data_IF_683767314682
#
_entry.id   IF_683767314682
#
_cell.length_a   1.000
_cell.length_b   1.000
_cell.length_c   1.000
_cell.angle_alpha   90.00
_cell.angle_beta   90.00
_cell.angle_gamma   90.00
#
_symmetry.space_group_name_H-M   'P 1'
#
loop_
_entity.id
_entity.type
_entity.pdbx_description
1 polymer ?
#
# COMPACT_ATOMS: atom_id res chain seq x y z
N UNK A 1 -23.37 -61.35 52.07
CA UNK A 1 -23.56 -60.00 52.29
C UNK A 1 -22.29 -58.81 52.13
N UNK A 2 -22.38 -58.21 50.44
CA UNK A 2 -21.31 -57.12 51.16
C UNK A 2 -19.95 -57.35 50.12
N UNK A 3 -19.63 -56.86 49.04
CA UNK A 3 -18.64 -56.77 48.44
C UNK A 3 -18.63 -55.12 47.38
N UNK A 4 -17.83 -54.31 48.58
CA UNK A 4 -17.34 -53.15 48.12
C UNK A 4 -16.94 -52.68 46.63
N UNK A 5 -17.67 -52.07 45.54
CA UNK A 5 -17.13 -51.56 44.83
C UNK A 5 -16.34 -50.08 45.05
N UNK A 6 -15.15 -50.29 44.24
CA UNK A 6 -13.99 -49.16 44.20
C UNK A 6 -14.82 -48.33 43.17
N UNK A 7 -14.95 -46.94 43.59
CA UNK A 7 -14.95 -46.31 42.89
C UNK A 7 -13.93 -45.34 42.37
N UNK A 8 -13.58 -45.87 41.04
CA UNK A 8 -12.98 -44.72 40.03
C UNK A 8 -12.43 -43.37 40.07
N UNK A 9 -11.93 -42.84 40.60
CA UNK A 9 -11.73 -41.46 40.41
C UNK A 9 -11.59 -41.23 38.63
N UNK A 10 -12.40 -40.02 38.20
CA UNK A 10 -12.31 -39.68 36.99
C UNK A 10 -11.09 -38.74 36.69
N UNK A 11 -10.84 -38.42 35.99
CA UNK A 11 -9.90 -37.46 35.20
C UNK A 11 -10.27 -36.35 35.39
N UNK A 12 -9.16 -35.26 36.08
CA UNK A 12 -9.35 -34.06 36.32
C UNK A 12 -9.36 -32.91 35.17
N UNK A 13 -10.73 -32.41 34.48
CA UNK A 13 -10.58 -31.62 33.24
C UNK A 13 -9.36 -30.63 33.51
N UNK A 14 -8.79 -30.33 32.52
CA UNK A 14 -7.72 -29.67 32.62
C UNK A 14 -8.52 -27.98 32.37
N UNK A 15 -7.84 -27.33 33.74
CA UNK A 15 -7.97 -25.92 33.51
C UNK A 15 -7.06 -25.34 32.28
N UNK A 16 -6.01 -25.77 31.68
CA UNK A 16 -5.00 -25.50 30.79
C UNK A 16 -6.15 -24.98 29.45
N UNK A 17 -7.24 -25.75 29.04
CA UNK A 17 -8.01 -24.69 27.92
C UNK A 17 -8.84 -23.73 28.49
N UNK A 18 -8.82 -23.22 29.54
CA UNK A 18 -9.60 -22.05 29.82
C UNK A 18 -8.66 -20.88 29.90
N UNK A 19 -6.87 -20.86 30.46
CA UNK A 19 -5.94 -20.55 30.69
C UNK A 19 -5.44 -20.27 28.92
N UNK A 20 -5.63 -21.04 27.78
CA UNK A 20 -5.44 -20.81 26.30
C UNK A 20 -6.72 -19.81 25.74
N UNK A 21 -7.61 -20.36 26.05
CA UNK A 21 -8.79 -19.27 25.59
C UNK A 21 -8.41 -18.04 26.20
N UNK A 22 -7.93 -17.70 27.80
CA UNK A 22 -8.40 -16.05 28.64
C UNK A 22 -6.67 -15.45 27.53
N UNK A 23 -5.69 -16.10 27.21
CA UNK A 23 -4.40 -15.90 26.58
C UNK A 23 -4.70 -15.69 24.99
N UNK A 24 -5.40 -16.34 24.23
CA UNK A 24 -5.75 -16.14 23.36
C UNK A 24 -7.03 -14.91 23.06
N UNK A 25 -7.64 -14.64 23.84
CA UNK A 25 -8.47 -13.66 24.00
C UNK A 25 -7.69 -12.51 24.20
N UNK A 26 -7.09 -12.19 25.20
CA UNK A 26 -6.06 -11.25 25.19
C UNK A 26 -4.76 -10.90 24.16
N UNK A 27 -4.69 -11.97 23.57
CA UNK A 27 -3.57 -11.85 21.85
C UNK A 27 -4.70 -11.10 20.73
N UNK A 28 -5.98 -11.77 21.06
CA UNK A 28 -6.79 -10.83 19.95
C UNK A 28 -7.03 -9.36 20.22
N UNK A 29 -7.51 -9.34 21.64
CA UNK A 29 -7.71 -7.90 22.11
C UNK A 29 -6.61 -6.99 21.54
N UNK A 30 -5.23 -7.31 22.30
CA UNK A 30 -4.04 -6.64 21.97
C UNK A 30 -4.12 -6.24 20.05
N UNK A 31 -4.22 -6.96 19.03
CA UNK A 31 -4.00 -7.26 18.02
C UNK A 31 -5.32 -6.11 17.26
N UNK A 32 -6.72 -6.82 17.83
CA UNK A 32 -7.50 -5.33 17.60
C UNK A 32 -7.00 -4.01 17.64
N UNK A 33 -6.62 -3.78 19.16
CA UNK A 33 -6.16 -2.07 19.56
C UNK A 33 -5.10 -2.00 18.64
N UNK A 34 -4.38 -2.81 18.24
CA UNK A 34 -3.09 -2.52 17.05
C UNK A 34 -3.47 -1.97 15.62
N UNK A 35 -4.93 -2.78 15.34
CA UNK A 35 -5.43 -2.70 14.00
C UNK A 35 -6.00 -1.29 13.77
N UNK A 36 -7.06 -0.95 15.35
CA UNK A 36 -7.63 0.41 15.80
C UNK A 36 -6.67 1.57 15.50
N UNK A 37 -5.42 1.28 16.40
CA UNK A 37 -4.45 2.62 16.44
C UNK A 37 -3.80 2.60 14.81
N UNK A 38 -3.37 1.37 13.65
CA UNK A 38 -3.31 1.84 12.43
C UNK A 38 -4.40 2.43 11.71
N UNK A 39 -5.21 2.34 11.92
CA UNK A 39 -6.91 2.87 10.93
C UNK A 39 -6.63 4.10 11.54
N UNK A 40 -6.63 4.20 12.86
CA UNK A 40 -6.79 6.18 13.37
C UNK A 40 -5.61 6.45 12.74
N UNK A 41 -3.97 6.12 12.58
CA UNK A 41 -3.57 7.08 12.01
C UNK A 41 -3.57 7.07 10.35
N UNK A 42 -4.00 6.47 9.79
CA UNK A 42 -4.28 6.46 8.54
C UNK A 42 -5.39 7.65 8.36
N UNK A 43 -6.55 7.20 9.28
CA UNK A 43 -7.43 8.66 9.15
C UNK A 43 -7.17 9.91 9.85
N UNK A 44 -6.62 9.89 10.49
CA UNK A 44 -5.65 11.21 10.77
C UNK A 44 -4.87 11.86 9.74
N UNK A 45 -3.76 10.56 9.11
CA UNK A 45 -3.24 11.62 7.94
C UNK A 45 -3.89 12.49 6.38
N UNK A 46 -4.90 11.16 6.49
CA UNK A 46 -5.91 12.23 5.53
C UNK A 46 -6.49 13.37 5.95
N UNK A 47 -6.89 13.55 7.37
CA UNK A 47 -7.14 14.95 7.62
C UNK A 47 -6.09 16.00 7.58
N UNK A 48 -4.58 15.41 8.01
CA UNK A 48 -3.91 16.57 7.84
C UNK A 48 -3.36 16.85 6.39
N UNK A 49 -3.47 16.08 5.48
CA UNK A 49 -3.58 16.41 4.11
C UNK A 49 -4.37 17.13 4.01
N UNK A 50 -6.14 16.85 3.85
CA UNK A 50 -7.03 17.51 3.55
C UNK A 50 -6.40 18.70 4.26
N UNK A 51 -6.35 19.67 5.50
CA UNK A 51 -5.87 20.50 6.23
C UNK A 51 -5.06 21.21 4.94
N UNK A 52 -3.88 20.87 4.77
CA UNK A 52 -2.82 21.24 3.67
C UNK A 52 -3.66 21.64 2.29
N UNK A 53 -4.41 20.95 1.28
CA UNK A 53 -4.88 21.00 0.53
C UNK A 53 -5.48 21.97 0.34
N UNK A 54 -6.59 22.46 1.73
CA UNK A 54 -7.66 23.61 2.00
C UNK A 54 -6.76 24.76 2.04
N UNK A 55 -5.44 24.85 2.93
CA UNK A 55 -4.22 25.61 3.01
C UNK A 55 -4.23 26.35 2.02
N UNK A 56 -3.50 25.27 0.95
CA UNK A 56 -2.97 25.11 -0.62
C UNK A 56 -3.96 26.26 -1.36
N UNK A 57 -5.58 25.72 -1.30
CA UNK A 57 -5.96 26.02 -2.03
C UNK A 57 -6.28 28.07 -1.91
N UNK A 58 -6.62 28.09 -0.13
CA UNK A 58 -6.77 28.90 -0.52
C UNK A 58 -5.92 30.29 -0.52
N UNK A 59 -4.35 29.88 -0.30
CA UNK A 59 -3.10 30.80 -0.60
C UNK A 59 -3.16 30.79 -1.92
N UNK A 60 -3.88 29.87 -2.93
CA UNK A 60 -3.89 30.29 -4.22
C UNK A 60 -5.31 31.00 -4.62
N UNK A 61 -6.02 30.92 -4.07
CA UNK A 61 -7.33 32.04 -4.50
C UNK A 61 -6.79 33.57 -3.89
N UNK A 62 -5.72 34.22 -2.82
CA UNK A 62 -5.32 34.78 -2.35
C UNK A 62 -4.50 35.01 -2.29
N UNK A 63 -3.88 34.79 -3.71
CA UNK A 63 -2.00 34.80 -3.65
C UNK A 63 -1.79 36.15 -4.05
N UNK A 64 -0.69 36.54 -3.34
CA UNK A 64 -0.18 37.97 -3.19
C UNK A 64 0.44 38.46 -4.42
N UNK A 65 0.35 39.51 -5.10
CA UNK A 65 1.02 40.13 -6.28
C UNK A 65 1.86 41.16 -6.34
N UNK A 66 2.24 41.05 -4.86
CA UNK A 66 3.71 41.46 -4.88
C UNK A 66 4.09 40.25 -3.82
N UNK A 67 5.19 39.40 -3.87
CA UNK A 67 5.05 38.33 -2.56
C UNK A 67 6.13 39.44 -1.85
N UNK A 68 6.12 39.68 -0.44
CA UNK A 68 7.07 40.06 0.11
C UNK A 68 8.47 39.31 0.58
N UNK A 69 9.86 40.24 0.24
CA UNK A 69 10.78 39.55 0.31
C UNK A 69 10.96 38.46 1.40
N UNK A 70 11.51 37.40 1.57
CA UNK A 70 11.72 36.35 2.61
C UNK A 70 12.30 37.11 3.69
N UNK A 71 11.81 36.98 4.74
CA UNK A 71 12.01 37.40 6.08
C UNK A 71 13.53 37.16 6.50
N UNK A 72 14.57 37.60 6.39
CA UNK A 72 15.87 37.28 6.82
C UNK A 72 15.94 36.57 8.24
N UNK A 73 16.71 35.44 8.16
CA UNK A 73 17.01 34.46 9.22
C UNK A 73 17.27 35.24 10.66
N UNK A 74 16.53 35.18 11.93
CA UNK A 74 16.83 36.00 12.86
C UNK A 74 18.08 35.33 13.38
N UNK A 75 19.19 36.42 13.06
CA UNK A 75 20.77 36.60 13.72
C UNK A 75 20.62 37.23 14.51
N UNK A 76 20.61 36.28 15.92
CA UNK A 76 21.18 36.45 17.15
C UNK A 76 20.42 37.85 17.56
N UNK A 77 20.90 38.35 18.71
CA UNK A 77 19.67 39.36 19.41
C UNK A 77 19.95 40.52 18.69
N UNK A 78 18.90 41.23 18.97
CA UNK A 78 18.95 42.33 17.64
C UNK A 78 19.74 43.95 18.62
N UNK A 79 20.43 44.64 18.08
CA UNK A 79 21.43 45.55 18.42
C UNK A 79 20.28 46.81 19.15
N UNK A 80 20.80 47.13 20.47
CA UNK A 80 20.41 48.16 21.16
C UNK A 80 19.61 49.39 20.43
N UNK A 81 19.77 49.69 19.24
CA UNK A 81 19.11 50.59 18.40
C UNK A 81 18.40 50.07 17.80
N UNK A 82 17.41 48.84 17.69
CA UNK A 82 16.49 48.11 17.08
C UNK A 82 15.31 47.93 18.52
N UNK A 83 15.75 47.70 19.58
CA UNK A 83 15.18 47.65 21.20
C UNK A 83 13.84 48.85 21.12
N UNK A 84 12.67 47.51 20.82
CA UNK A 84 11.30 49.00 20.60
C UNK A 84 11.33 49.08 22.61
N UNK A 85 11.62 50.35 22.96
CA UNK A 85 11.19 50.75 24.00
C UNK A 85 9.44 50.71 24.86
N UNK A 86 9.31 49.88 25.99
CA UNK A 86 8.36 49.63 26.39
C UNK A 86 7.67 50.03 27.55
N UNK A 87 6.28 50.14 28.18
CA UNK A 87 5.86 51.22 28.37
C UNK A 87 6.25 52.73 29.17
N UNK A 88 6.48 53.47 30.33
CA UNK A 88 7.01 54.68 30.65
C UNK A 88 8.58 55.28 29.48
N UNK A 89 8.97 54.76 29.37
CA UNK A 89 10.06 54.25 28.58
C UNK A 89 9.82 54.72 27.17
N UNK A 90 8.56 55.03 26.95
CA UNK A 90 8.22 55.27 25.55
C UNK A 90 8.27 56.81 25.16
N UNK A 91 8.97 57.51 23.98
CA UNK A 91 8.90 58.75 23.68
C UNK A 91 6.96 59.01 23.62
N UNK A 92 6.57 60.29 24.22
CA UNK A 92 5.27 60.87 24.22
C UNK A 92 4.30 60.81 22.64
N UNK A 93 4.82 61.16 21.85
CA UNK A 93 4.57 61.34 20.51
C UNK A 93 3.90 59.60 19.80
N UNK A 94 5.02 58.79 20.03
CA UNK A 94 4.94 57.40 19.96
C UNK A 94 3.12 56.76 20.73
N UNK A 95 2.99 57.06 22.26
CA UNK A 95 2.30 57.23 23.06
C UNK A 95 1.36 57.83 22.49
N UNK A 96 1.30 59.08 22.03
CA UNK A 96 -0.26 59.94 21.33
C UNK A 96 -0.94 58.90 20.02
N UNK A 97 0.44 58.92 19.03
CA UNK A 97 0.04 57.73 18.10
C UNK A 97 -0.63 56.19 18.26
N UNK A 98 -0.34 55.47 19.13
CA UNK A 98 -1.01 54.42 19.63
C UNK A 98 -2.03 54.70 20.11
N UNK A 99 -2.29 55.98 21.22
CA UNK A 99 -3.83 56.27 21.87
C UNK A 99 -4.77 57.21 20.59
N UNK A 100 -4.55 57.15 19.36
CA UNK A 100 -5.18 57.83 18.17
C UNK A 100 -5.60 56.45 17.10
N UNK A 101 -4.76 55.09 17.49
CA UNK A 101 -5.23 53.82 16.74
C UNK A 101 -4.40 54.20 15.69
N UNK A 102 -3.10 54.94 15.36
CA UNK A 102 -2.54 54.43 14.40
C UNK A 102 -1.54 53.70 14.16
N UNK A 103 -0.93 53.48 15.31
CA UNK A 103 0.11 52.44 15.29
C UNK A 103 -0.31 51.09 16.15
N UNK A 104 0.03 49.84 16.21
CA UNK A 104 -0.48 48.81 17.48
C UNK A 104 0.46 49.21 18.32
N UNK A 105 -0.05 48.38 19.59
CA UNK A 105 0.47 48.01 20.87
C UNK A 105 1.90 48.32 21.07
N UNK A 106 2.29 47.90 19.69
CA UNK A 106 4.17 47.41 19.78
C UNK A 106 4.88 49.20 19.11
N UNK A 107 3.77 49.91 18.44
CA UNK A 107 4.49 50.93 17.72
C UNK A 107 4.43 50.81 16.47
N UNK A 108 3.92 49.31 15.71
CA UNK A 108 3.83 49.34 14.39
C UNK A 108 2.96 50.27 13.57
N UNK A 109 3.42 50.39 12.06
CA UNK A 109 1.88 50.78 11.16
C UNK A 109 1.35 49.12 11.19
N UNK A 110 0.45 49.10 10.88
CA UNK A 110 -1.05 48.06 10.57
C UNK A 110 -0.61 48.08 9.60
N UNK A 111 -0.05 46.41 9.09
CA UNK A 111 0.14 46.02 7.87
C UNK A 111 -1.23 46.17 6.82
N UNK A 112 -0.48 47.19 5.89
CA UNK A 112 -1.22 46.83 4.76
C UNK A 112 -2.11 45.82 4.25
N UNK A 113 -2.96 45.81 3.98
CA UNK A 113 -4.08 44.58 3.38
C UNK A 113 -3.41 44.58 2.15
N UNK A 114 -2.67 43.18 1.79
CA UNK A 114 -1.51 42.72 0.45
C UNK A 114 -2.62 42.48 -0.18
N UNK A 115 -2.30 43.29 -1.67
CA UNK A 115 -3.01 43.20 -2.78
C UNK A 115 -3.33 41.63 -3.61
N UNK A 116 -4.53 41.09 -3.22
CA UNK A 116 -4.30 39.53 -3.92
C UNK A 116 -5.12 39.29 -4.93
N UNK A 117 -4.75 38.12 -5.95
CA UNK A 117 -6.14 38.03 -6.70
C UNK A 117 -5.88 36.19 -6.80
N UNK A 118 -7.03 35.86 -7.67
CA UNK A 118 -7.06 34.06 -7.42
C UNK A 118 -6.06 33.61 -9.02
N UNK A 119 -4.82 32.95 -8.25
CA UNK A 119 -4.17 32.20 -8.84
C UNK A 119 -4.59 31.28 -9.56
N UNK A 120 -5.64 30.46 -8.40
CA UNK A 120 -6.44 28.98 -8.72
C UNK A 120 -6.92 29.32 -10.22
N UNK A 121 -8.29 30.02 -10.02
CA UNK A 121 -9.05 30.48 -11.31
C UNK A 121 -8.46 30.53 -12.89
N UNK A 122 -7.13 31.44 -12.38
CA UNK A 122 -6.74 32.37 -13.64
C UNK A 122 -5.76 31.30 -13.95
N UNK A 123 -4.86 30.15 -13.49
CA UNK A 123 -4.53 28.87 -13.91
C UNK A 123 -5.24 27.98 -14.34
N UNK A 124 -6.61 27.39 -14.00
CA UNK A 124 -7.59 26.76 -14.45
C UNK A 124 -8.28 27.56 -15.81
N UNK A 125 -8.12 28.38 -15.98
CA UNK A 125 -9.06 29.08 -17.36
C UNK A 125 -7.82 28.80 -18.50
N UNK A 126 -6.35 28.86 -18.08
CA UNK A 126 -5.72 28.58 -19.10
C UNK A 126 -5.25 27.61 -19.26
N UNK A 127 -5.64 26.41 -18.34
CA UNK A 127 -5.12 25.01 -18.39
C UNK A 127 -3.82 24.60 -18.06
N UNK A 128 -3.26 25.50 -17.38
CA UNK A 128 -1.77 25.39 -17.11
C UNK A 128 -1.61 25.37 -15.78
N UNK A 129 -2.29 24.60 -14.40
CA UNK A 129 -2.01 24.15 -13.23
C UNK A 129 -1.31 23.34 -13.33
N UNK A 130 -0.49 22.60 -13.98
CA UNK A 130 0.69 21.84 -13.94
C UNK A 130 1.89 22.25 -14.46
N UNK A 131 1.80 23.56 -14.77
CA UNK A 131 2.83 24.55 -15.32
C UNK A 131 3.64 25.24 -14.17
N UNK A 132 2.72 26.13 -12.94
CA UNK A 132 3.13 26.98 -12.18
C UNK A 132 3.30 26.20 -10.76
N UNK A 133 4.61 26.58 -10.07
CA UNK A 133 5.18 25.90 -9.08
C UNK A 133 4.09 25.71 -7.72
N UNK A 134 3.41 27.01 -7.32
CA UNK A 134 2.62 26.92 -6.35
C UNK A 134 1.03 25.88 -6.96
N UNK A 135 0.67 25.85 -8.15
CA UNK A 135 -0.64 25.23 -8.60
C UNK A 135 0.19 23.36 -8.34
N UNK A 136 1.60 23.27 -8.92
CA UNK A 136 2.17 21.72 -8.90
C UNK A 136 2.09 21.54 -7.56
N UNK A 137 2.27 22.15 -6.51
CA UNK A 137 2.11 21.40 -5.25
C UNK A 137 0.68 21.12 -4.27
N UNK A 138 0.11 22.22 -4.73
CA UNK A 138 -1.25 22.08 -5.15
C UNK A 138 -1.76 20.31 -5.52
N UNK A 139 -1.87 19.98 -6.66
CA UNK A 139 -1.84 18.68 -7.69
C UNK A 139 -1.48 17.87 -6.59
N UNK A 140 0.09 17.94 -6.08
CA UNK A 140 0.99 17.05 -5.86
C UNK A 140 0.36 16.89 -3.96
N UNK A 141 -0.47 17.85 -2.93
CA UNK A 141 -0.97 17.54 -2.40
C UNK A 141 -2.44 16.48 -2.15
N UNK A 142 -2.94 17.36 -3.69
CA UNK A 142 -4.26 16.71 -3.50
C UNK A 142 -3.91 15.57 -4.11
N UNK A 143 -3.07 14.36 -4.76
CA UNK A 143 -2.82 13.23 -4.98
C UNK A 143 -1.87 12.56 -3.94
N UNK A 144 -1.70 12.94 -3.28
CA UNK A 144 -1.36 12.81 -2.17
C UNK A 144 -2.63 12.07 -0.84
N UNK A 145 -3.58 13.36 -1.01
CA UNK A 145 -4.91 13.13 -0.42
C UNK A 145 -5.77 12.04 -0.59
N UNK A 146 -5.54 12.16 -2.41
CA UNK A 146 -6.13 10.64 -3.11
C UNK A 146 -5.51 9.43 -2.44
N UNK A 147 -4.12 8.53 -2.42
CA UNK A 147 -3.54 7.85 -1.86
C UNK A 147 -3.96 7.29 -0.05
N UNK A 148 -4.12 8.47 0.24
CA UNK A 148 -4.62 8.25 1.71
C UNK A 148 -5.77 7.72 1.93
N UNK A 149 -6.70 8.64 1.30
CA UNK A 149 -8.17 8.56 1.21
C UNK A 149 -8.03 6.37 0.59
N UNK A 150 -7.78 5.79 0.08
CA UNK A 150 -7.65 5.15 -0.42
C UNK A 150 -6.95 3.59 0.39
N UNK A 151 -5.89 4.33 1.03
CA UNK A 151 -5.45 3.59 2.11
C UNK A 151 -6.22 3.17 4.01
N UNK A 152 -6.87 4.68 3.99
CA UNK A 152 -7.67 4.55 4.94
C UNK A 152 -9.31 4.06 4.77
N UNK A 153 -9.33 2.84 3.74
CA UNK A 153 -10.66 2.78 3.75
C UNK A 153 -11.76 3.56 2.99
N UNK A 154 -11.38 4.47 2.22
CA UNK A 154 -12.32 5.98 2.01
C UNK A 154 -12.10 6.15 0.49
N UNK A 155 -12.47 4.65 -0.34
CA UNK A 155 -11.82 4.73 -2.07
C UNK A 155 -12.72 5.29 -2.77
N UNK A 156 -13.93 5.63 -2.29
CA UNK A 156 -15.10 6.62 -3.19
C UNK A 156 -14.12 8.35 -3.26
N UNK A 157 -13.87 8.61 -2.28
CA UNK A 157 -13.37 9.97 -1.88
C UNK A 157 -11.90 9.75 -2.51
N UNK A 158 -10.68 8.81 -2.41
CA UNK A 158 -9.77 8.64 -3.26
C UNK A 158 -9.99 8.74 -4.84
N UNK A 159 -10.27 8.18 -5.16
CA UNK A 159 -11.51 8.14 -6.58
C UNK A 159 -11.66 9.73 -7.12
N UNK A 160 -12.37 10.41 -6.43
CA UNK A 160 -12.98 11.53 -6.85
C UNK A 160 -11.33 12.63 -6.69
N UNK A 161 -10.61 12.37 -5.68
CA UNK A 161 -9.81 13.56 -6.13
C UNK A 161 -8.29 13.03 -6.98
N UNK A 162 -8.97 11.81 -7.26
CA UNK A 162 -7.43 11.53 -8.47
C UNK A 162 -8.54 11.61 -10.11
N UNK A 163 -9.39 11.83 -10.11
CA UNK A 163 -10.07 12.35 -11.12
C UNK A 163 -10.27 13.48 -11.08
N UNK A 164 -9.91 14.10 -10.11
CA UNK A 164 -9.64 15.93 -9.91
C UNK A 164 -8.68 16.47 -10.50
N UNK A 165 -7.71 15.44 -9.69
CA UNK A 165 -5.90 15.39 -10.38
C UNK A 165 -5.99 15.39 -11.80
N UNK A 166 -6.80 14.45 -12.29
CA UNK A 166 -6.49 14.47 -13.56
C UNK A 166 -7.38 15.51 -14.58
N UNK A 167 -8.49 16.14 -14.03
CA UNK A 167 -8.96 16.98 -14.56
C UNK A 167 -8.21 18.65 -14.68
N UNK A 168 -7.46 18.71 -13.47
CA UNK A 168 -6.47 19.75 -13.43
C UNK A 168 -5.03 19.63 -14.03
N UNK A 169 -4.56 18.00 -14.31
CA UNK A 169 -3.21 17.79 -15.10
C UNK A 169 -3.99 17.43 -16.30
N UNK A 170 -3.94 17.45 -17.58
CA UNK A 170 -4.39 16.75 -18.47
C UNK A 170 -3.27 15.95 -19.38
N UNK A 171 -1.62 16.41 -18.97
CA UNK A 171 -0.59 16.08 -19.51
C UNK A 171 -0.15 14.75 -18.95
N UNK A 172 -1.31 14.16 -17.34
CA UNK A 172 -0.68 13.69 -16.29
C UNK A 172 0.97 14.00 -15.97
N UNK A 173 2.03 14.98 -15.94
CA UNK A 173 2.62 14.89 -15.13
C UNK A 173 2.88 14.35 -13.99
N UNK A 174 1.67 14.49 -13.25
CA UNK A 174 1.77 13.78 -11.91
C UNK A 174 1.51 12.34 -11.68
N UNK A 175 1.16 11.35 -12.74
CA UNK A 175 1.19 10.04 -12.84
C UNK A 175 -0.57 9.72 -12.01
N UNK A 176 -1.08 10.10 -12.20
CA UNK A 176 -3.02 10.18 -11.28
C UNK A 176 -3.11 9.20 -12.15
N UNK A 177 -3.30 8.97 -13.30
CA UNK A 177 -4.23 7.72 -13.97
C UNK A 177 -3.97 6.47 -13.23
N UNK A 178 -2.41 6.44 -12.91
CA UNK A 178 -1.72 4.95 -12.32
C UNK A 178 -2.27 4.72 -11.26
N UNK A 179 -2.64 5.73 -10.50
CA UNK A 179 -3.29 5.77 -8.89
C UNK A 179 -4.66 5.92 -8.65
N UNK A 180 -5.16 6.22 -10.19
CA UNK A 180 -6.68 6.29 -10.09
C UNK A 180 -6.99 4.46 -10.94
N UNK A 181 -6.46 3.93 -11.88
CA UNK A 181 -6.76 2.91 -12.62
C UNK A 181 -6.36 1.65 -10.95
N UNK A 182 -5.28 1.60 -10.55
CA UNK A 182 -5.21 0.67 -9.13
C UNK A 182 -6.11 1.05 -8.00
N UNK A 183 -6.83 2.25 -7.98
CA UNK A 183 -8.25 2.72 -7.07
C UNK A 183 -9.01 1.71 -7.75
N UNK A 184 -9.34 1.84 -8.73
CA UNK A 184 -10.32 1.01 -9.05
C UNK A 184 -10.11 -0.69 -9.22
N UNK A 185 -9.25 -0.92 -9.41
CA UNK A 185 -8.79 -2.09 -9.37
C UNK A 185 -8.96 -2.93 -7.97
N UNK A 186 -8.95 -2.36 -6.84
CA UNK A 186 -8.86 -2.90 -5.84
C UNK A 186 -10.48 -2.28 -5.35
N UNK A 187 -11.08 -1.50 -5.71
CA UNK A 187 -12.66 -1.79 -5.07
C UNK A 187 -13.41 -2.70 -6.34
N UNK A 188 -13.03 -3.57 -7.02
CA UNK A 188 -13.66 -4.32 -8.16
C UNK A 188 -14.43 -3.86 -9.38
N UNK A 189 -13.89 -2.58 -9.44
CA UNK A 189 -14.68 -1.12 -10.72
C UNK A 189 -13.18 -1.51 -12.00
N UNK A 190 -14.17 -3.21 -12.34
CA UNK A 190 -12.87 -3.44 -13.15
C UNK A 190 -13.70 -2.53 -14.93
N UNK A 191 -14.88 -2.53 -14.92
CA UNK A 191 -15.13 -2.31 -16.18
C UNK A 191 -15.08 -0.39 -16.66
N UNK A 192 -14.70 0.25 -15.69
CA UNK A 192 -14.09 1.58 -15.68
C UNK A 192 -12.95 2.00 -15.54
N UNK A 193 -11.76 1.00 -14.58
CA UNK A 193 -10.27 0.79 -15.04
C UNK A 193 -10.75 0.74 -16.33
N UNK A 194 -11.17 -0.96 -17.48
CA UNK A 194 -10.59 -1.05 -18.34
C UNK A 194 -11.21 0.31 -19.40
N UNK A 195 -11.89 1.38 -19.14
CA UNK A 195 -12.29 2.09 -19.57
C UNK A 195 -11.03 3.33 -19.57
N UNK A 196 -10.94 3.83 -18.68
CA UNK A 196 -9.78 4.31 -18.57
C UNK A 196 -8.01 4.04 -19.03
N UNK A 197 -7.61 3.05 -18.78
CA UNK A 197 -7.22 1.95 -19.59
C UNK A 197 -7.12 2.15 -21.08
N UNK A 198 -7.84 1.74 -21.76
CA UNK A 198 -8.69 1.44 -23.05
C UNK A 198 -8.19 3.26 -23.49
N UNK A 199 -8.76 4.75 -22.29
CA UNK A 199 -8.92 6.14 -23.22
C UNK A 199 -7.27 6.64 -23.70
N UNK A 200 -6.21 5.80 -22.57
CA UNK A 200 -5.39 6.21 -22.47
C UNK A 200 -4.08 4.84 -22.75
N UNK A 201 -4.29 4.27 -24.00
CA UNK A 201 -3.83 2.53 -24.37
C UNK A 201 -1.87 2.76 -24.66
N UNK A 202 -2.12 4.25 -25.20
CA UNK A 202 -0.65 4.87 -26.22
C UNK A 202 0.43 5.29 -25.17
N UNK A 203 -0.25 5.15 -23.51
CA UNK A 203 0.82 5.25 -23.05
C UNK A 203 1.67 4.11 -22.35
N UNK A 204 2.86 4.35 -22.54
CA UNK A 204 3.82 3.17 -21.65
C UNK A 204 4.40 3.29 -20.73
N UNK A 205 2.97 3.14 -19.66
CA UNK A 205 3.12 3.08 -17.93
C UNK A 205 2.90 1.19 -18.04
N UNK A 206 3.97 0.80 -17.23
CA UNK A 206 3.75 -0.65 -16.49
C UNK A 206 2.55 -0.82 -16.08
N UNK A 207 2.40 0.28 -14.66
CA UNK A 207 1.34 -0.19 -13.76
C UNK A 207 -0.11 -0.09 -14.59
N UNK A 208 -0.33 0.78 -15.32
CA UNK A 208 -1.93 0.39 -16.08
C UNK A 208 -1.58 -1.12 -17.07
N UNK A 209 -0.63 -0.98 -17.80
CA UNK A 209 -0.62 -2.38 -18.02
C UNK A 209 -0.76 -3.91 -16.81
N UNK A 210 -0.26 -3.87 -16.08
CA UNK A 210 -0.26 -4.59 -14.38
C UNK A 210 -1.63 -4.40 -14.16
N UNK A 211 -2.28 -3.30 -13.94
CA UNK A 211 -3.68 -3.42 -13.99
C UNK A 211 -5.08 -4.21 -14.66
N UNK A 212 -4.16 -3.90 -16.18
CA UNK A 212 -5.01 -4.45 -17.36
C UNK A 212 -5.08 -5.90 -17.12
N UNK A 213 -3.57 -6.66 -16.36
CA UNK A 213 -3.83 -8.15 -16.37
C UNK A 213 -4.61 -8.47 -15.53
N UNK A 214 -4.66 -7.65 -13.94
CA UNK A 214 -5.70 -8.35 -12.96
C UNK A 214 -6.92 -7.99 -13.65
N UNK A 215 -7.00 -7.32 -14.08
CA UNK A 215 -9.14 -7.07 -14.79
C UNK A 215 -9.17 -7.92 -15.58
N UNK A 216 -8.25 -8.57 -16.73
CA UNK A 216 -8.40 -9.68 -17.47
C UNK A 216 -8.22 -11.24 -16.53
N UNK A 217 -7.88 -11.24 -15.49
CA UNK A 217 -7.68 -12.36 -14.68
C UNK A 217 -9.03 -12.62 -14.27
N UNK A 218 -9.16 -11.70 -13.35
CA UNK A 218 -10.30 -11.33 -13.08
C UNK A 218 -11.82 -11.80 -14.05
N UNK A 219 -11.83 -11.53 -14.87
CA UNK A 219 -12.91 -11.68 -16.12
C UNK A 219 -12.92 -13.19 -16.65
N UNK A 220 -11.50 -13.57 -16.32
CA UNK A 220 -11.17 -14.95 -17.31
C UNK A 220 -11.83 -15.97 -16.05
N UNK A 221 -11.07 -16.16 -15.07
CA UNK A 221 -10.82 -17.10 -14.10
C UNK A 221 -11.72 -17.02 -12.86
N UNK A 222 -11.89 -15.72 -12.29
CA UNK A 222 -13.04 -15.44 -11.49
C UNK A 222 -14.42 -15.48 -11.60
N UNK A 223 -15.07 -14.52 -13.20
CA UNK A 223 -16.50 -14.12 -13.55
C UNK A 223 -16.56 -14.65 -14.09
N UNK A 224 -16.05 -15.22 -15.87
CA UNK A 224 -15.75 -16.22 -16.44
C UNK A 224 -16.90 -15.39 -17.74
N UNK A 225 -15.93 -14.05 -17.75
CA UNK A 225 -16.90 -12.79 -18.59
C UNK A 225 -17.28 -13.27 -20.13
N UNK A 226 -18.13 -13.16 -20.61
CA UNK A 226 -18.32 -13.68 -21.84
C UNK A 226 -17.08 -13.16 -22.79
N UNK A 227 -16.10 -13.80 -23.54
CA UNK A 227 -15.22 -13.18 -24.57
C UNK A 227 -13.38 -13.00 -23.76
N UNK A 228 -13.59 -13.23 -22.06
CA UNK A 228 -12.77 -13.58 -21.30
C UNK A 228 -11.83 -14.84 -22.27
N UNK A 229 -10.89 -14.84 -21.70
CA UNK A 229 -9.52 -16.43 -22.25
C UNK A 229 -8.20 -16.24 -21.26
N UNK A 230 -7.73 -16.94 -21.37
CA UNK A 230 -6.07 -17.14 -20.96
C UNK A 230 -5.44 -16.25 -21.72
N UNK A 231 -5.61 -16.64 -23.17
CA UNK A 231 -4.60 -16.00 -23.84
C UNK A 231 -4.70 -14.50 -23.99
N UNK A 232 -6.18 -13.94 -23.91
CA UNK A 232 -6.19 -12.36 -23.68
C UNK A 232 -5.31 -12.04 -22.30
N UNK A 233 -5.31 -12.60 -21.55
CA UNK A 233 -4.20 -12.50 -19.92
C UNK A 233 -3.16 -12.18 -19.97
N UNK A 234 -2.66 -13.59 -20.98
CA UNK A 234 -1.21 -14.04 -21.42
C UNK A 234 -0.84 -12.96 -22.36
N UNK A 235 -1.97 -12.25 -23.00
CA UNK A 235 -1.28 -10.80 -24.12
C UNK A 235 -1.17 -9.75 -23.56
N UNK A 236 -1.99 -9.75 -22.56
CA UNK A 236 -1.81 -8.38 -21.28
C UNK A 236 -0.66 -8.33 -20.26
N UNK A 237 0.04 -9.73 -19.94
CA UNK A 237 0.94 -10.02 -19.49
C UNK A 237 2.57 -9.67 -20.10
N UNK A 238 2.56 -10.29 -21.00
CA UNK A 238 3.32 -10.27 -22.61
C UNK A 238 3.90 -8.80 -22.24
N UNK A 239 2.84 -7.44 -22.51
CA UNK A 239 2.57 -6.37 -22.78
C UNK A 239 3.21 -5.84 -21.37
N UNK A 240 2.86 -6.08 -20.62
CA UNK A 240 3.42 -5.52 -19.18
C UNK A 240 4.46 -6.04 -18.76
N UNK A 241 4.99 -6.78 -18.81
CA UNK A 241 6.12 -7.58 -18.56
C UNK A 241 7.36 -6.77 -19.71
N UNK A 242 6.83 -6.51 -21.09
CA UNK A 242 7.84 -6.00 -21.81
C UNK A 242 8.11 -4.06 -20.87
N UNK A 243 7.01 -4.06 -20.57
CA UNK A 243 7.67 -2.59 -20.00
C UNK A 243 8.43 -2.57 -18.43
N UNK A 244 8.17 -3.31 -17.78
CA UNK A 244 8.70 -3.58 -16.34
C UNK A 244 8.52 -5.31 -15.77
N UNK A 245 9.71 -5.87 -16.32
CA UNK A 245 9.49 -7.25 -15.95
C UNK A 245 9.57 -7.71 -14.54
N UNK A 246 10.54 -6.39 -13.74
CA UNK A 246 10.55 -6.64 -12.38
C UNK A 246 9.42 -6.56 -11.33
N UNK A 247 8.30 -5.97 -11.70
CA UNK A 247 7.07 -6.33 -11.15
C UNK A 247 6.87 -7.61 -11.12
N UNK A 248 6.54 -8.34 -12.27
CA UNK A 248 6.20 -9.70 -12.24
C UNK A 248 6.95 -10.19 -11.23
N UNK A 249 8.06 -10.27 -11.03
CA UNK A 249 9.29 -11.10 -10.43
C UNK A 249 8.57 -10.55 -8.40
N UNK A 250 8.86 -9.31 -8.51
CA UNK A 250 8.30 -9.05 -7.03
C UNK A 250 6.87 -9.49 -6.94
N UNK A 251 5.86 -9.46 -7.66
CA UNK A 251 4.35 -10.02 -7.60
C UNK A 251 4.46 -11.47 -7.11
N UNK A 252 5.20 -12.22 -8.10
CA UNK A 252 5.31 -13.49 -7.75
C UNK A 252 6.04 -14.31 -6.38
N UNK A 253 7.27 -13.55 -6.50
CA UNK A 253 7.76 -13.79 -4.70
C UNK A 253 8.04 -12.74 -3.68
N UNK A 254 6.64 -12.32 -3.60
CA UNK A 254 6.29 -10.68 -2.45
C UNK A 254 6.44 -11.29 -1.21
N UNK A 255 6.26 -12.56 -0.69
CA UNK A 255 7.04 -13.13 0.67
C UNK A 255 8.12 -12.80 1.09
N UNK A 256 9.18 -12.94 0.09
CA UNK A 256 10.71 -12.86 0.12
C UNK A 256 11.00 -11.38 -0.03
N UNK A 257 10.51 -10.41 -0.84
CA UNK A 257 10.54 -9.29 -0.71
C UNK A 257 9.95 -8.46 0.72
N UNK A 258 8.80 -8.87 0.91
CA UNK A 258 8.90 -7.94 2.18
C UNK A 258 9.61 -8.46 3.16
N UNK A 259 10.50 -9.42 2.93
CA UNK A 259 11.44 -9.64 4.33
C UNK A 259 12.51 -8.22 4.09
N UNK A 260 12.72 -7.87 2.84
CA UNK A 260 13.75 -7.12 2.61
C UNK A 260 13.91 -6.06 2.25
N UNK A 261 12.26 -5.18 1.62
CA UNK A 261 12.03 -3.99 1.61
C UNK A 261 12.20 -3.08 2.30
N UNK A 262 13.09 -2.43 2.47
CA UNK A 262 12.93 -1.50 3.26
C UNK A 262 12.82 0.13 2.69
N UNK A 263 12.28 1.19 2.89
CA UNK A 263 12.41 2.37 2.52
C UNK A 263 12.11 3.15 1.68
N UNK A 264 10.99 2.30 1.11
CA UNK A 264 10.24 1.94 -0.31
C UNK A 264 9.15 3.52 0.02
N UNK A 265 8.87 4.14 1.26
CA UNK A 265 8.19 5.41 1.22
C UNK A 265 9.03 6.68 1.26
N UNK A 266 10.14 6.44 1.13
CA UNK A 266 11.51 7.57 0.47
C UNK A 266 11.48 7.62 -1.14
N UNK A 267 11.16 6.45 -1.24
CA UNK A 267 11.21 6.46 -3.03
C UNK A 267 9.95 7.57 -3.94
N UNK A 268 10.99 8.74 -4.26
CA UNK A 268 9.84 9.86 -5.08
C UNK A 268 10.12 9.59 -6.85
N UNK A 269 9.06 9.35 -7.09
CA UNK A 269 9.17 9.49 -8.76
C UNK A 269 10.40 8.40 -9.19
N UNK A 270 9.72 6.95 -9.41
CA UNK A 270 10.59 5.83 -9.90
C UNK A 270 10.63 6.39 -11.07
N UNK A 271 12.13 5.84 -11.62
CA UNK A 271 12.00 5.94 -13.27
C UNK A 271 11.45 4.66 -13.83
N UNK A 272 10.55 4.72 -14.47
CA UNK A 272 10.16 3.64 -15.44
C UNK A 272 10.90 2.25 -15.57
N UNK A 273 10.20 1.57 -15.75
CA UNK A 273 10.76 0.22 -15.96
C UNK A 273 12.08 -0.14 -15.01
N UNK A 274 11.72 0.56 -14.04
CA UNK A 274 12.63 0.17 -13.14
C UNK A 274 12.54 -0.36 -11.56
N UNK A 275 13.18 -1.02 -11.01
CA UNK A 275 13.26 -1.65 -9.52
C UNK A 275 12.63 -1.34 -8.43
N UNK A 276 12.89 0.26 -8.84
CA UNK A 276 12.14 1.19 -7.47
C UNK A 276 10.56 1.19 -8.38
N UNK A 277 10.62 0.92 -9.23
CA UNK A 277 8.51 1.30 -10.13
C UNK A 277 8.19 0.20 -9.03
N UNK A 278 8.52 -1.24 -9.30
CA UNK A 278 8.22 -1.99 -8.89
C UNK A 278 8.15 -2.13 -7.46
N UNK A 279 8.79 -1.84 -6.77
CA UNK A 279 8.79 -1.86 -5.38
C UNK A 279 7.78 -0.88 -4.81
N UNK A 280 7.26 0.81 -5.04
CA UNK A 280 6.41 1.42 -4.86
C UNK A 280 5.33 0.90 -5.34
N UNK A 281 4.63 0.26 -6.17
CA UNK A 281 3.30 -0.26 -7.24
C UNK A 281 3.35 -1.60 -6.30
N UNK A 282 4.11 -2.53 -5.47
CA UNK A 282 3.86 -3.88 -4.77
C UNK A 282 3.54 -3.15 -3.33
N UNK A 283 4.53 -2.30 -2.74
CA UNK A 283 4.29 -1.82 -1.75
C UNK A 283 3.09 -1.04 -1.24
N UNK A 284 1.84 -0.79 -2.39
CA UNK A 284 0.45 0.08 -2.16
C UNK A 284 -0.34 -1.13 -3.07
N UNK A 285 -0.22 -2.52 -3.88
CA UNK A 285 -0.98 -2.82 -4.50
C UNK A 285 -0.80 -4.67 -4.67
N UNK A 286 -0.12 -4.99 -4.01
CA UNK A 286 -0.02 -6.19 -3.15
C UNK A 286 -1.01 -6.94 -3.30
N UNK A 287 -2.17 -6.01 -1.97
CA UNK A 287 -3.44 -7.14 -1.96
C UNK A 287 -4.16 -7.48 -2.76
N UNK A 288 -4.07 -6.47 -3.78
CA UNK A 288 -5.61 -7.12 -5.13
C UNK A 288 -4.47 -8.22 -5.60
N UNK A 289 -3.01 -8.47 -6.21
CA UNK A 289 -2.98 -9.95 -5.87
C UNK A 289 -2.76 -11.00 -5.14
N UNK A 290 -2.61 -10.98 -3.56
CA UNK A 290 -2.86 -11.53 -2.89
C UNK A 290 -4.36 -11.96 -2.61
N UNK A 291 -5.48 -11.10 -2.65
CA UNK A 291 -7.07 -11.82 -2.07
C UNK A 291 -7.19 -12.10 -3.71
N UNK A 292 -6.83 -11.63 -4.84
CA UNK A 292 -7.23 -12.45 -6.10
C UNK A 292 -7.07 -13.87 -5.87
N UNK A 293 -7.89 -14.77 -5.71
CA UNK A 293 -7.46 -16.38 -5.75
C UNK A 293 -6.43 -16.79 -6.92
N UNK A 294 -5.39 -17.19 -7.31
CA UNK A 294 -4.36 -17.85 -7.72
C UNK A 294 -3.69 -17.05 -8.55
N UNK A 295 -4.29 -15.35 -8.60
CA UNK A 295 -3.21 -14.32 -9.48
C UNK A 295 -2.01 -14.06 -9.25
N UNK A 296 -1.70 -14.38 -7.79
CA UNK A 296 0.18 -14.15 -8.22
C UNK A 296 0.51 -15.71 -8.18
N UNK A 297 0.12 -17.12 -8.08
CA UNK A 297 0.87 -17.97 -8.23
C UNK A 297 0.40 -18.29 -10.13
N UNK A 298 -0.36 -17.50 -10.95
CA UNK A 298 -0.36 -17.74 -12.41
C UNK A 298 0.71 -17.02 -13.11
N UNK A 299 0.89 -15.92 -11.81
CA UNK A 299 2.15 -14.73 -12.87
C UNK A 299 3.30 -15.43 -12.19
N UNK A 300 3.87 -16.18 -11.24
CA UNK A 300 4.92 -16.97 -10.73
C UNK A 300 4.94 -17.93 -11.71
N UNK A 301 3.89 -18.83 -12.08
CA UNK A 301 3.84 -20.04 -13.46
C UNK A 301 3.81 -19.52 -15.04
N UNK A 302 3.82 -18.48 -14.96
CA UNK A 302 4.62 -17.87 -16.44
C UNK A 302 5.23 -17.11 -16.27
N UNK A 303 5.89 -16.72 -15.14
CA UNK A 303 7.49 -16.14 -15.38
C UNK A 303 8.23 -17.36 -15.30
N UNK A 304 7.69 -18.31 -15.05
CA UNK A 304 9.14 -19.93 -15.00
C UNK A 304 8.98 -20.33 -16.62
N UNK A 305 8.11 -19.51 -17.29
CA UNK A 305 8.27 -19.64 -18.71
C UNK A 305 8.61 -19.06 -19.45
N UNK A 306 8.92 -18.06 -18.77
CA UNK A 306 10.18 -16.45 -19.20
C UNK A 306 11.39 -16.53 -18.99
N UNK A 307 12.70 -15.79 -19.80
CA UNK A 307 13.89 -15.88 -19.10
C UNK A 307 13.79 -14.95 -17.97
N UNK A 308 14.21 -15.45 -16.77
CA UNK A 308 14.27 -14.46 -15.40
C UNK A 308 15.72 -12.93 -15.81
N UNK A 309 14.51 -11.91 -15.54
CA UNK A 309 14.91 -10.62 -16.03
C UNK A 309 16.43 -10.48 -15.30
N UNK A 310 17.30 -10.29 -16.16
CA UNK A 310 18.90 -9.75 -15.13
C UNK A 310 18.92 -8.52 -14.51
N UNK A 311 18.87 -8.20 -13.27
CA UNK A 311 18.83 -6.80 -12.72
C UNK A 311 20.39 -6.52 -13.01
N UNK A 312 20.16 -5.00 -13.16
CA UNK A 312 21.56 -4.47 -13.50
C UNK A 312 21.78 -2.78 -12.75
N UNK A 313 22.75 -2.35 -12.71
CA UNK A 313 23.00 -0.99 -12.27
C UNK A 313 22.17 -0.09 -12.67
N UNK A 314 21.77 -0.25 -14.36
CA UNK A 314 21.02 0.63 -15.12
C UNK A 314 19.51 0.25 -14.87
N UNK A 315 19.10 -0.19 -13.77
CA UNK A 315 17.74 -0.48 -13.13
C UNK A 315 17.36 -0.30 -11.92
N UNK A 316 18.20 0.78 -11.26
CA UNK A 316 18.45 1.34 -10.46
C UNK A 316 18.77 2.93 -9.93
N UNK A 317 18.02 3.87 -9.43
CA UNK A 317 19.15 5.24 -9.07
C UNK A 317 20.25 4.64 -8.23
N UNK A 318 19.48 3.87 -6.95
CA UNK A 318 20.79 3.22 -5.83
C UNK A 318 21.40 2.08 -5.67
N UNK A 319 22.46 1.78 -5.74
CA UNK A 319 23.01 0.23 -5.71
C UNK A 319 22.31 -0.21 -4.46
N UNK A 320 21.48 0.33 -3.96
CA UNK A 320 21.36 -0.46 -2.21
C UNK A 320 19.54 -0.69 -3.08
N UNK A 321 19.00 -0.90 -4.03
CA UNK A 321 17.95 -0.91 -4.27
C UNK A 321 18.28 -2.64 -4.96
N UNK A 322 19.13 -2.56 -5.71
CA UNK A 322 19.82 -3.56 -6.45
C UNK A 322 20.07 -4.60 -5.49
N UNK A 323 20.83 -4.39 -4.70
CA UNK A 323 20.90 -5.37 -3.29
C UNK A 323 19.88 -5.72 -2.67
N UNK A 324 18.79 -5.13 -2.04
CA UNK A 324 17.39 -5.56 -1.70
C UNK A 324 17.07 -6.52 -2.87
N UNK A 325 17.00 -6.30 -4.18
CA UNK A 325 16.35 -7.23 -5.06
C UNK A 325 17.16 -8.23 -5.27
N UNK A 326 18.31 -8.21 -5.33
CA UNK A 326 18.80 -9.37 -5.38
C UNK A 326 18.75 -10.37 -4.32
N UNK A 327 19.25 -9.95 -2.89
CA UNK A 327 18.94 -10.28 -1.54
C UNK A 327 17.28 -11.50 -1.41
N UNK A 328 16.25 -10.82 -2.11
CA UNK A 328 14.80 -11.00 -1.90
C UNK A 328 15.13 -11.83 -3.00
N UNK A 329 15.81 -12.56 -4.35
CA UNK A 329 15.55 -13.75 -4.79
C UNK A 329 15.94 -14.48 -4.83
N UNK A 330 17.39 -14.24 -3.52
CA UNK A 330 18.22 -15.27 -3.18
C UNK A 330 17.17 -16.08 -2.39
N UNK A 331 17.09 -15.29 -1.13
CA UNK A 331 15.71 -15.85 -0.07
C UNK A 331 14.50 -16.29 -0.57
N UNK A 332 14.54 -16.43 -1.98
CA UNK A 332 13.21 -17.14 -2.18
C UNK A 332 13.65 -18.16 -2.87
N UNK A 333 14.85 -18.20 -3.36
CA UNK A 333 15.52 -19.95 -3.99
C UNK A 333 15.71 -20.04 -2.97
N UNK A 334 15.97 -20.18 -1.57
CA UNK A 334 16.45 -21.00 -0.35
C UNK A 334 15.38 -21.23 0.09
N UNK A 335 13.91 -20.38 -0.01
CA UNK A 335 13.13 -20.95 0.76
C UNK A 335 12.29 -22.05 -0.20
N UNK A 336 12.40 -21.98 -1.60
CA UNK A 336 11.58 -22.72 -2.54
C UNK A 336 12.69 -23.92 -2.55
N UNK A 337 14.01 -24.09 -2.20
CA UNK A 337 14.45 -25.52 -1.72
C UNK A 337 14.48 -26.05 -0.36
N UNK A 338 14.22 -25.11 0.55
CA UNK A 338 13.52 -26.01 1.84
C UNK A 338 11.83 -26.55 1.66
N UNK A 339 10.99 -25.98 1.06
CA UNK A 339 10.00 -26.78 0.63
C UNK A 339 10.41 -27.68 -0.01
N UNK A 340 11.09 -27.85 -1.17
CA UNK A 340 11.47 -29.14 -1.89
C UNK A 340 12.11 -30.14 -0.66
N UNK A 341 12.84 -29.78 0.06
CA UNK A 341 13.45 -30.48 0.83
C UNK A 341 12.72 -31.25 2.25
N UNK A 342 11.71 -30.49 2.19
CA UNK A 342 10.80 -30.73 3.18
C UNK A 342 9.60 -31.80 2.66
N UNK A 343 9.24 -31.49 1.51
CA UNK A 343 7.98 -32.03 0.48
C UNK A 343 8.85 -33.71 0.40
N UNK A 344 10.24 -33.67 -0.04
CA UNK A 344 11.20 -35.17 -0.03
C UNK A 344 10.91 -35.93 0.74
N UNK A 345 11.42 -35.03 2.08
CA UNK A 345 11.23 -35.79 3.45
C UNK A 345 9.70 -36.01 4.31
N UNK A 346 9.10 -35.56 3.53
CA UNK A 346 7.10 -36.37 3.98
C UNK A 346 6.91 -37.78 2.98
N UNK A 347 7.80 -37.35 1.65
CA UNK A 347 7.47 -38.52 0.49
C UNK A 347 8.10 -39.60 0.96
N UNK A 348 9.32 -39.75 1.67
CA UNK A 348 9.78 -40.89 2.06
C UNK A 348 9.82 -41.46 2.91
N UNK A 349 9.33 -40.63 3.98
CA UNK A 349 8.20 -41.10 5.64
C UNK A 349 6.95 -41.64 5.17
N UNK A 350 6.27 -41.26 3.84
CA UNK A 350 4.95 -42.12 3.88
C UNK A 350 5.26 -43.51 2.85
N UNK A 351 5.88 -43.51 2.50
CA UNK A 351 7.06 -44.44 1.78
C UNK A 351 7.19 -45.74 2.06
N UNK A 352 7.54 -45.47 3.42
CA UNK A 352 7.68 -46.59 4.58
C UNK A 352 7.39 -47.41 5.00
N UNK A 353 5.75 -47.43 4.99
CA UNK A 353 4.82 -48.59 5.57
C UNK A 353 4.32 -49.19 4.44
N UNK A 354 5.01 -49.64 3.40
CA UNK A 354 4.85 -51.01 2.80
C UNK A 354 6.27 -51.80 2.29
N UNK A 355 6.65 -52.35 3.56
CA UNK A 355 7.08 -53.91 3.77
C UNK A 355 7.92 -54.02 5.00
N UNK A 356 6.52 -54.90 5.82
CA UNK A 356 7.33 -55.50 6.69
C UNK A 356 6.55 -56.76 6.98
N UNK A 357 6.78 -57.56 6.21
CA UNK A 357 6.19 -59.62 6.34
C UNK A 357 6.99 -59.88 7.46
N UNK A 358 5.90 -60.49 8.42
CA UNK A 358 6.34 -61.34 9.78
C UNK A 358 5.11 -61.73 10.17
N UNK A 359 4.81 -63.12 9.34
CA UNK A 359 4.02 -64.18 9.69
C UNK A 359 3.27 -64.52 10.92
N UNK A 360 1.96 -64.17 10.98
CA UNK A 360 1.78 -64.99 12.19
C UNK A 360 0.39 -66.53 11.37
N UNK A 361 1.36 -67.41 11.48
CA UNK A 361 0.65 -68.64 11.80
C UNK A 361 -1.05 -68.54 12.36
N UNK A 362 -1.85 -68.20 11.69
CA UNK A 362 -3.57 -68.61 12.32
C UNK A 362 -3.73 -69.88 11.68
N UNK A 363 -4.04 -71.02 12.88
CA UNK A 363 -4.40 -72.35 12.49
C UNK A 363 -5.64 -72.52 12.23
N UNK A 364 -5.91 -73.84 11.48
CA UNK A 364 -7.00 -74.34 10.61
C UNK A 364 -7.89 -73.98 12.20
N UNK A 365 -8.79 -73.44 11.70
CA UNK A 365 -10.41 -73.65 12.47
C UNK A 365 -11.37 -74.18 11.89
N UNK A 366 -11.56 -75.57 11.80
CA UNK A 366 -12.46 -76.76 10.98
C UNK A 366 -13.46 -76.08 11.64
N UNK A 367 -14.91 -75.99 11.17
CA UNK A 367 -15.96 -75.95 11.21
C UNK A 367 -17.19 -77.52 11.59
N UNK A 368 -16.32 -77.55 13.57
CA UNK A 368 -17.11 -78.68 13.39
C UNK A 368 -18.63 -78.17 14.04
N UNK A 369 -19.56 -79.21 13.92
CA UNK A 369 -20.81 -79.43 13.73
C UNK A 369 -21.54 -78.89 14.90
N UNK A 370 -22.52 -77.69 14.16
CA UNK A 370 -23.81 -77.46 15.05
C UNK A 370 -24.93 -78.25 13.97
N UNK A 371 -25.14 -79.23 15.69
CA UNK A 371 -26.31 -80.58 15.29
C UNK A 371 -27.22 -79.80 16.47
N UNK A 372 -28.64 -79.98 16.69
CA UNK A 372 -29.40 -80.60 17.58
C UNK A 372 -29.85 -79.04 18.47
N UNK A 373 -31.02 -79.05 18.28
CA UNK A 373 -32.17 -79.09 19.41
C UNK A 373 -32.23 -78.38 20.38
N UNK A 374 -33.88 -77.72 20.74
CA UNK A 374 -34.77 -77.87 21.70
C UNK A 374 -34.17 -77.25 23.34
N UNK A 375 -34.53 -75.71 23.24
CA UNK A 375 -35.90 -75.43 24.02
C UNK A 375 -36.10 -73.98 24.29
#
# INVERSE_FOLDING_TARGET
MGVKQKKQKGARSSNAGKAQAFAQTCMNSMQFNKDKKHQNRRRMRVVQLQRSVDRKLQELRAFPKNPAPPKPARKGPKPPSEWKLKGAARPAALLAKIAAGELDECGNEFPKPVETFDLYEMMFKEGKMAEHNDTKEYISLLKQLAAACCEAGMPDRGIKNYELCMSLDKADYFHSREGLACALVDEGRGAEARALIEEHKDEDSAVLAYCQVVIEYVSWEVLEEEGSSEEVVQKAFRKAFALNPFLAVVIAYHEAFFQVMEYVEEITDPKRGSIEEAFVYISQNIGVWVDTVGAHQWIEKELNELSEPAATKEDVSEEMYLGMYETAIEMHKEMLAEAEAEAAAVAEADGSDAEGDDGYEFGDFEPDDIDGGDN
#
